data_IF_405492846666
#
_entry.id   IF_405492846666
#
_cell.length_a   1.000
_cell.length_b   1.000
_cell.length_c   1.000
_cell.angle_alpha   90.00
_cell.angle_beta   90.00
_cell.angle_gamma   90.00
#
_symmetry.space_group_name_H-M   'P 1'
#
loop_
_entity.id
_entity.type
_entity.pdbx_description
1 polymer ?
#
# COMPACT_ATOMS: atom_id res chain seq x y z
N UNK A 1 2.30 -3.77 -15.19
CA UNK A 1 2.74 -3.77 -13.48
C UNK A 1 3.10 -5.22 -13.72
N UNK A 2 4.02 -6.36 -12.86
CA UNK A 2 3.95 -7.60 -13.10
C UNK A 2 3.42 -8.29 -11.77
N UNK A 3 3.41 -7.81 -10.83
CA UNK A 3 2.71 -8.11 -9.72
C UNK A 3 1.88 -7.41 -8.54
N UNK A 4 1.04 -7.41 -7.79
CA UNK A 4 0.16 -7.20 -7.08
C UNK A 4 1.48 -6.20 -5.90
N UNK A 5 2.21 -6.32 -5.65
CA UNK A 5 2.75 -5.68 -4.30
C UNK A 5 3.17 -4.55 -5.07
N UNK A 6 3.56 -4.43 -6.35
CA UNK A 6 4.19 -3.06 -7.09
C UNK A 6 2.93 -2.13 -7.21
N UNK A 7 1.71 -3.02 -7.42
CA UNK A 7 0.54 -1.89 -7.56
C UNK A 7 0.38 -0.98 -5.68
N UNK A 8 0.31 -1.59 -5.19
CA UNK A 8 0.31 -1.23 -3.44
C UNK A 8 1.29 -0.34 -3.65
N UNK A 9 2.25 -0.49 -3.70
CA UNK A 9 3.54 0.60 -3.60
C UNK A 9 3.23 1.79 -4.39
N UNK A 10 2.70 1.93 -5.60
CA UNK A 10 2.54 3.07 -6.19
C UNK A 10 1.39 3.53 -5.61
N UNK A 11 0.41 2.70 -5.58
CA UNK A 11 -0.71 3.28 -5.10
C UNK A 11 -0.38 3.74 -3.32
N UNK A 12 0.29 3.63 -2.30
CA UNK A 12 0.60 3.70 -1.01
C UNK A 12 1.55 4.59 -1.47
N UNK A 13 2.25 4.90 -2.15
CA UNK A 13 3.47 6.10 -2.01
C UNK A 13 2.69 7.71 -2.39
N UNK A 14 1.10 7.56 -2.98
CA UNK A 14 0.26 8.38 -2.52
C UNK A 14 0.10 9.35 -1.45
N UNK A 15 0.14 8.63 -0.39
CA UNK A 15 0.30 8.80 0.85
C UNK A 15 1.14 10.48 1.07
N UNK A 16 2.98 10.33 0.64
CA UNK A 16 3.76 10.71 0.89
C UNK A 16 3.16 11.97 -0.31
N UNK A 17 2.62 12.38 -1.65
CA UNK A 17 2.35 13.71 -1.65
C UNK A 17 1.47 14.16 -1.39
N UNK A 18 0.07 13.43 -0.73
CA UNK A 18 -1.05 13.88 0.04
C UNK A 18 -0.39 14.41 1.59
N UNK A 19 0.39 14.37 1.45
CA UNK A 19 1.62 15.14 3.01
C UNK A 19 0.63 14.32 4.25
N UNK A 20 0.61 13.02 4.12
CA UNK A 20 0.17 12.35 5.19
C UNK A 20 0.78 12.48 6.30
N UNK A 21 0.36 11.98 7.40
CA UNK A 21 1.28 12.03 8.75
C UNK A 21 1.38 10.01 9.09
N UNK A 22 0.38 9.83 8.80
CA UNK A 22 0.11 8.22 9.16
C UNK A 22 -0.66 7.61 7.82
N UNK A 23 0.25 6.31 7.50
CA UNK A 23 -0.52 5.35 6.50
C UNK A 23 -0.66 4.08 6.85
N UNK A 24 -1.56 2.93 6.72
CA UNK A 24 -1.70 1.94 6.81
C UNK A 24 -1.99 1.57 5.87
N UNK A 25 -1.57 0.14 5.93
CA UNK A 25 -1.62 -0.52 4.83
C UNK A 25 -2.00 -2.29 5.26
N UNK A 26 -2.92 -2.57 4.93
CA UNK A 26 -3.17 -3.94 5.41
C UNK A 26 -3.37 -4.79 4.15
N UNK A 27 -2.59 -6.06 4.46
CA UNK A 27 -3.31 -7.44 3.09
C UNK A 27 -3.73 -8.63 3.76
N UNK A 28 -4.85 -8.74 3.07
CA UNK A 28 -5.62 -10.06 3.68
C UNK A 28 -5.27 -11.46 2.30
N UNK A 29 -4.86 -12.55 2.68
CA UNK A 29 -5.09 -12.99 1.70
C UNK A 29 -5.17 -14.67 2.34
N UNK A 30 -6.12 -15.64 2.16
CA UNK A 30 -6.75 -17.30 1.81
C UNK A 30 -6.28 -17.29 0.54
N UNK A 31 -7.07 -18.49 0.25
CA UNK A 31 -6.90 -19.48 -0.43
C UNK A 31 -7.65 -19.13 -1.90
N UNK A 32 -8.52 -18.14 -1.90
CA UNK A 32 -9.22 -17.49 -3.26
C UNK A 32 -8.96 -16.24 -3.34
N UNK A 33 -9.31 -15.10 -2.71
CA UNK A 33 -8.69 -14.04 -2.71
C UNK A 33 -7.26 -13.37 -1.91
N UNK A 34 -6.98 -12.31 -2.66
CA UNK A 34 -5.96 -11.40 -1.87
C UNK A 34 -7.19 -9.67 -1.68
N UNK A 35 -7.36 -9.36 -0.70
CA UNK A 35 -7.96 -7.96 -0.26
C UNK A 35 -6.89 -7.08 0.30
N UNK A 36 -6.66 -5.63 0.16
CA UNK A 36 -5.78 -5.00 0.40
C UNK A 36 -6.76 -3.53 0.82
N UNK A 37 -6.40 -3.10 2.08
CA UNK A 37 -6.60 -1.48 2.77
C UNK A 37 -5.52 -0.42 2.48
N UNK A 38 -5.76 0.34 1.93
CA UNK A 38 -4.57 1.14 2.02
C UNK A 38 -5.15 2.72 2.55
N UNK A 39 -4.88 3.14 3.82
CA UNK A 39 -5.20 4.31 4.37
C UNK A 39 -4.69 5.58 4.55
N UNK A 40 -4.77 6.63 4.25
CA UNK A 40 -3.75 7.68 4.61
C UNK A 40 -4.67 8.63 5.29
N UNK A 41 -4.33 9.55 5.80
CA UNK A 41 -4.68 10.89 6.58
C UNK A 41 -4.33 12.55 5.82
N UNK A 42 -3.96 12.15 4.52
CA UNK A 42 -3.58 12.92 4.03
C UNK A 42 -4.52 13.61 3.50
N UNK A 43 -4.24 14.83 2.69
CA UNK A 43 -5.11 16.01 2.32
C UNK A 43 -6.41 15.64 1.61
N UNK A 44 -6.43 14.31 1.14
CA UNK A 44 -7.19 13.34 0.66
C UNK A 44 -7.98 13.87 -1.02
N UNK A 45 -9.20 14.16 -1.60
CA UNK A 45 -9.79 14.44 -2.69
C UNK A 45 -11.21 14.99 -2.77
N UNK A 46 -11.32 15.92 -3.56
CA UNK A 46 -12.46 16.42 -4.17
C UNK A 46 -13.33 15.58 -4.59
N UNK A 47 -14.68 15.87 -4.31
CA UNK A 47 -15.80 14.57 -5.23
C UNK A 47 -15.23 14.92 -6.97
N UNK A 48 -15.03 15.65 -7.69
CA UNK A 48 -14.74 16.10 -8.62
C UNK A 48 -13.40 15.00 -9.23
N UNK A 49 -12.31 15.18 -8.39
CA UNK A 49 -11.00 14.25 -8.61
C UNK A 49 -11.53 13.00 -8.33
N UNK A 50 -11.97 12.82 -7.51
CA UNK A 50 -12.30 11.16 -6.86
C UNK A 50 -13.12 10.87 -8.15
N UNK A 51 -14.00 10.99 -9.03
CA UNK A 51 -15.11 10.69 -10.14
C UNK A 51 -13.71 10.53 -11.10
N UNK A 52 -13.04 11.15 -11.29
CA UNK A 52 -11.81 10.64 -12.31
C UNK A 52 -10.53 10.56 -12.35
N UNK A 53 -10.22 10.01 -10.71
CA UNK A 53 -8.91 9.30 -10.41
C UNK A 53 -8.39 8.02 -10.94
N UNK A 54 -9.72 7.23 -11.49
CA UNK A 54 -9.71 6.09 -11.89
C UNK A 54 -9.57 6.19 -13.81
N UNK A 55 -9.77 7.67 -14.21
CA UNK A 55 -9.71 7.52 -15.71
C UNK A 55 -8.05 7.77 -15.91
N UNK A 56 -7.49 6.93 -16.93
CA UNK A 56 -6.49 6.55 -17.57
C UNK A 56 -5.84 8.18 -18.10
N UNK A 57 -6.66 9.03 -18.37
CA UNK A 57 -6.37 10.07 -19.36
C UNK A 57 -6.69 11.32 -18.22
N UNK A 58 -7.06 11.27 -16.97
CA UNK A 58 -6.89 11.93 -16.32
C UNK A 58 -5.72 12.05 -15.33
N UNK A 59 -4.92 13.43 -15.16
CA UNK A 59 -3.97 13.71 -14.27
C UNK A 59 -3.81 15.29 -13.66
N UNK A 60 -3.79 15.18 -12.55
CA UNK A 60 -3.53 16.38 -11.77
C UNK A 60 -2.08 17.06 -12.17
N UNK A 61 -0.99 16.30 -12.77
CA UNK A 61 0.40 16.35 -12.28
C UNK A 61 0.23 17.64 -14.23
N UNK A 62 0.86 18.64 -13.97
CA UNK A 62 1.64 19.33 -14.98
C UNK A 62 2.39 18.80 -16.06
N UNK A 63 3.56 18.17 -15.63
CA UNK A 63 4.71 17.77 -15.75
C UNK A 63 4.28 15.95 -16.25
N UNK A 64 4.70 15.88 -17.72
CA UNK A 64 4.51 14.66 -18.50
C UNK A 64 4.39 13.00 -18.08
N UNK A 65 4.63 12.91 -16.69
CA UNK A 65 4.35 11.25 -15.98
C UNK A 65 2.88 11.09 -15.41
N UNK A 66 1.70 10.87 -16.14
CA UNK A 66 0.68 10.42 -16.46
C UNK A 66 0.51 9.42 -14.99
N UNK A 67 -1.01 9.52 -13.77
CA UNK A 67 -0.53 9.20 -12.74
C UNK A 67 -1.71 7.68 -13.33
N UNK A 68 -0.93 6.42 -14.11
CA UNK A 68 -1.37 5.84 -14.28
C UNK A 68 -1.80 4.50 -13.16
N UNK A 69 -1.30 4.49 -12.01
CA UNK A 69 -1.06 3.67 -11.18
C UNK A 69 -2.44 3.40 -10.65
N UNK A 70 -3.44 4.40 -10.08
CA UNK A 70 -4.78 3.87 -9.42
C UNK A 70 -5.60 2.97 -10.95
N UNK A 71 -5.43 3.63 -12.34
CA UNK A 71 -6.34 3.16 -13.23
C UNK A 71 -5.83 1.90 -13.73
N UNK A 72 -4.77 1.51 -13.36
CA UNK A 72 -4.10 0.10 -13.67
C UNK A 72 -4.43 -0.58 -12.67
N UNK A 73 -4.45 -0.42 -11.88
CA UNK A 73 -4.60 -1.18 -10.58
C UNK A 73 -6.14 -1.42 -10.25
N UNK A 74 -7.06 -0.60 -10.38
CA UNK A 74 -8.40 -1.09 -10.68
C UNK A 74 -8.65 -1.94 -12.09
N UNK A 75 -7.73 -1.87 -13.43
CA UNK A 75 -8.11 -2.82 -14.08
C UNK A 75 -7.92 -4.21 -14.45
N UNK A 76 -6.50 -4.11 -13.66
CA UNK A 76 -6.10 -5.36 -12.70
C UNK A 76 -7.18 -5.87 -12.09
N UNK A 77 -7.43 -5.55 -11.10
CA UNK A 77 -8.57 -6.65 -10.08
C UNK A 77 -9.53 -6.44 -10.71
N UNK A 78 -10.36 -6.11 -11.94
CA UNK A 78 -11.59 -5.68 -12.40
C UNK A 78 -11.41 -7.18 -13.37
N UNK A 79 -10.12 -7.54 -14.22
CA UNK A 79 -9.93 -8.40 -15.10
C UNK A 79 -9.99 -9.73 -13.95
N UNK A 80 -10.23 -10.04 -12.52
CA UNK A 80 -10.22 -11.33 -12.20
C UNK A 80 -11.59 -10.75 -11.26
N UNK A 81 -12.45 -10.58 -11.73
CA UNK A 81 -13.93 -10.33 -11.38
C UNK A 81 -13.86 -9.45 -10.22
N UNK A 82 -12.45 -8.91 -9.45
CA UNK A 82 -12.24 -8.16 -7.77
C UNK A 82 -12.93 -6.84 -8.63
N UNK A 83 -12.87 -5.84 -7.06
CA UNK A 83 -12.99 -4.16 -7.26
C UNK A 83 -11.66 -3.40 -6.63
N UNK A 84 -11.78 -2.14 -6.90
CA UNK A 84 -11.26 -0.87 -6.42
C UNK A 84 -12.14 -0.51 -5.96
N UNK A 85 -12.75 -0.04 -4.93
CA UNK A 85 -13.23 1.69 -4.57
C UNK A 85 -12.36 1.82 -3.68
N UNK A 86 -12.67 3.37 -4.09
CA UNK A 86 -11.89 4.43 -3.42
C UNK A 86 -12.63 5.83 -2.65
N UNK A 87 -12.71 5.85 -1.30
CA UNK A 87 -13.15 6.79 -0.55
C UNK A 87 -12.45 7.75 -0.15
N UNK A 88 -12.73 9.07 -0.70
CA UNK A 88 -11.67 10.01 0.16
C UNK A 88 -12.45 11.12 0.27
N UNK A 89 -12.22 12.10 1.41
CA UNK A 89 -12.70 13.59 1.51
C UNK A 89 -11.59 14.80 1.82
N UNK A 90 -11.87 15.35 1.23
CA UNK A 90 -10.87 17.20 1.23
C UNK A 90 -10.44 17.25 3.07
N UNK A 91 -9.16 17.12 3.33
CA UNK A 91 -8.68 17.22 4.75
C UNK A 91 -8.88 16.32 5.46
N UNK A 92 -9.10 15.05 4.93
CA UNK A 92 -9.38 13.51 6.33
C UNK A 92 -8.41 12.50 5.88
N UNK A 93 -8.36 12.71 4.27
CA UNK A 93 -7.29 11.81 3.49
C UNK A 93 -8.21 11.02 2.82
N UNK A 94 -7.55 9.64 2.79
CA UNK A 94 -8.08 8.30 1.41
C UNK A 94 -8.14 7.35 1.89
N UNK A 95 -9.29 6.45 1.54
CA UNK A 95 -9.06 4.93 1.33
C UNK A 95 -9.40 4.19 0.40
N UNK A 96 -7.82 3.49 -0.10
CA UNK A 96 -8.66 2.59 -0.81
C UNK A 96 -9.03 0.95 -0.39
N UNK A 97 -9.75 0.41 -1.23
CA UNK A 97 -10.23 -1.28 -0.84
C UNK A 97 -10.27 -1.74 -2.38
N UNK A 98 -9.54 -2.49 -2.18
CA UNK A 98 -9.12 -3.69 -3.31
C UNK A 98 -9.71 -5.09 -3.28
N UNK A 99 -9.99 -5.64 -4.21
CA UNK A 99 -10.05 -7.36 -4.10
C UNK A 99 -9.82 -7.69 -5.43
N UNK A 100 -8.85 -8.93 -5.12
CA UNK A 100 -8.67 -9.34 -6.23
C UNK A 100 -8.59 -11.17 -6.23
N UNK A 101 -9.73 -11.99 -7.03
CA UNK A 101 -9.72 -13.63 -7.01
C UNK A 101 -8.36 -14.41 -7.58
N UNK A 102 -7.79 -15.08 -6.74
CA UNK A 102 -6.67 -15.48 -7.37
C UNK A 102 -6.63 -16.96 -8.63
N UNK A 103 -7.91 -17.34 -8.05
CA UNK A 103 -7.76 -18.44 -9.15
C UNK A 103 -8.48 -18.13 -10.28
N UNK A 104 -8.31 -16.78 -11.18
CA UNK A 104 -8.65 -16.33 -12.10
C UNK A 104 -7.60 -16.31 -13.22
N UNK A 105 -7.61 -16.90 -14.47
CA UNK A 105 -6.34 -17.07 -15.78
C UNK A 105 -5.91 -15.40 -15.67
N UNK A 106 -6.63 -14.33 -15.52
CA UNK A 106 -5.63 -12.90 -15.37
C UNK A 106 -4.99 -12.44 -14.34
N UNK A 107 -4.78 -13.66 -13.03
CA UNK A 107 -4.62 -13.17 -11.84
C UNK A 107 -3.18 -13.13 -11.93
N UNK A 108 -2.58 -11.74 -11.29
CA UNK A 108 -1.50 -12.08 -11.40
C UNK A 108 -0.97 -11.98 -9.91
N UNK A 109 0.87 -12.40 -9.41
CA UNK A 109 0.95 -13.34 -8.36
C UNK A 109 1.26 -12.06 -7.46
N UNK A 110 0.82 -11.92 -6.19
CA UNK A 110 1.43 -11.05 -4.90
C UNK A 110 2.89 -10.60 -5.09
N UNK A 111 3.19 -10.65 -5.58
CA UNK A 111 5.00 -10.82 -5.65
C UNK A 111 5.40 -10.73 -4.24
N UNK A 112 6.37 -9.45 -4.47
CA UNK A 112 7.57 -8.82 -3.49
C UNK A 112 6.94 -8.19 -2.32
N UNK A 113 5.46 -8.03 -1.62
CA UNK A 113 5.10 -7.76 -0.04
C UNK A 113 6.21 -7.06 0.24
N UNK A 114 7.18 -7.90 1.28
CA UNK A 114 8.34 -8.19 2.13
C UNK A 114 8.79 -6.78 1.55
N UNK A 115 9.50 -7.05 0.55
CA UNK A 115 10.19 -5.61 -0.18
C UNK A 115 9.27 -4.21 -0.27
N UNK A 116 7.94 -4.30 -0.53
CA UNK A 116 6.96 -3.39 -0.66
C UNK A 116 6.96 -3.05 0.66
N UNK A 117 6.71 -3.45 1.78
CA UNK A 117 6.94 -3.15 3.11
C UNK A 117 8.21 -2.24 3.46
N UNK A 118 9.01 -2.89 3.06
CA UNK A 118 10.45 -2.55 3.80
C UNK A 118 10.45 -1.10 2.78
N UNK A 119 10.65 -0.59 1.38
CA UNK A 119 10.03 0.61 1.07
C UNK A 119 9.42 1.70 1.77
N UNK A 120 8.35 0.77 1.83
CA UNK A 120 7.54 1.95 2.98
C UNK A 120 7.63 2.83 4.21
N UNK A 121 8.39 1.87 4.87
CA UNK A 121 8.62 1.85 6.03
C UNK A 121 10.02 2.79 5.87
N UNK A 122 10.96 2.31 5.69
CA UNK A 122 12.00 3.52 4.90
C UNK A 122 12.32 4.44 4.29
N UNK A 123 11.08 5.30 4.10
CA UNK A 123 10.48 6.35 2.99
C UNK A 123 11.46 7.67 4.01
N UNK A 124 11.53 8.16 3.23
CA UNK A 124 12.50 9.61 4.01
C UNK A 124 11.48 11.09 4.28
N UNK A 125 10.18 10.66 4.10
CA UNK A 125 9.36 11.41 4.82
C UNK A 125 8.88 11.24 5.82
N UNK A 126 8.50 12.04 7.22
CA UNK A 126 7.69 12.61 8.25
C UNK A 126 6.23 11.85 8.50
N UNK A 127 5.93 10.18 8.05
CA UNK A 127 5.06 9.78 8.24
C UNK A 127 4.89 8.26 8.90
N UNK A 128 4.39 8.36 9.82
CA UNK A 128 3.88 6.94 10.27
C UNK A 128 3.33 5.97 9.34
N UNK A 129 3.94 4.66 9.58
CA UNK A 129 3.86 3.95 8.86
C UNK A 129 3.04 2.34 9.30
N UNK A 130 1.90 2.14 9.53
CA UNK A 130 1.29 0.69 10.06
C UNK A 130 0.98 -0.27 8.60
N UNK A 131 2.12 -1.13 9.39
CA UNK A 131 1.39 -2.68 8.17
C UNK A 131 0.87 -3.89 8.73
N UNK A 132 -0.34 -4.71 8.00
CA UNK A 132 -0.56 -5.79 8.47
C UNK A 132 -0.36 -6.70 7.09
N UNK A 133 -0.23 -8.08 7.68
CA UNK A 133 0.01 -9.43 6.63
C UNK A 133 -1.05 -10.30 7.24
N UNK A 134 -2.35 -10.34 7.08
CA UNK A 134 -2.95 -11.18 7.49
C UNK A 134 -3.05 -13.07 6.48
N UNK A 135 -2.58 -13.98 7.25
CA UNK A 135 -2.65 -15.38 6.34
C UNK A 135 -4.25 -15.98 6.92
N UNK A 136 -5.38 -15.62 6.08
CA UNK A 136 -6.45 -16.56 6.80
C UNK A 136 -6.55 -17.90 6.01
N UNK A 137 -7.00 -18.90 6.66
CA UNK A 137 -6.56 -20.19 6.56
C UNK A 137 -5.28 -21.32 6.24
N UNK A 138 -4.18 -20.12 6.44
CA UNK A 138 -3.16 -21.01 6.42
C UNK A 138 -2.57 -21.30 7.83
N UNK A 139 -1.37 -22.21 7.70
CA UNK A 139 -0.49 -22.06 9.19
C UNK A 139 0.43 -21.08 9.48
N UNK A 140 0.24 -20.52 8.74
CA UNK A 140 1.35 -19.24 8.84
C UNK A 140 0.32 -17.62 9.61
N UNK A 141 1.79 -17.33 10.79
CA UNK A 141 1.38 -16.35 11.29
C UNK A 141 1.10 -15.31 10.66
N UNK A 142 0.50 -14.18 11.64
CA UNK A 142 -0.17 -12.77 10.84
C UNK A 142 1.11 -11.85 11.18
N UNK A 143 1.77 -11.25 10.46
CA UNK A 143 2.54 -10.24 10.63
C UNK A 143 2.01 -8.39 10.60
N UNK A 144 2.68 -8.11 11.58
CA UNK A 144 2.23 -6.47 11.99
C UNK A 144 3.57 -5.65 12.72
N UNK A 145 3.81 -4.90 11.44
CA UNK A 145 5.07 -3.72 12.10
C UNK A 145 4.14 -2.29 12.05
N UNK A 146 4.48 -1.86 13.31
CA UNK A 146 4.23 -0.20 13.12
C UNK A 146 5.39 0.61 13.24
N UNK A 147 5.18 1.47 12.86
CA UNK A 147 6.67 2.53 13.04
C UNK A 147 6.66 3.52 14.52
N UNK A 148 5.39 3.54 14.67
CA UNK A 148 5.65 3.89 15.95
C UNK A 148 6.60 3.78 16.64
N UNK A 149 6.07 1.99 17.27
CA UNK A 149 6.24 1.29 18.29
C UNK A 149 8.00 1.34 18.46
N UNK A 150 8.61 1.03 16.52
CA UNK A 150 10.06 1.46 16.61
C UNK A 150 10.53 2.42 16.90
N UNK A 151 10.25 3.67 16.65
CA UNK A 151 10.45 4.77 17.14
C UNK A 151 10.66 5.06 18.54
N UNK A 152 9.63 4.61 19.39
CA UNK A 152 9.37 4.69 20.88
C UNK A 152 10.88 4.17 21.47
N UNK A 153 11.01 2.64 20.63
CA UNK A 153 12.05 1.84 21.22
C UNK A 153 13.48 2.25 20.90
N UNK A 154 13.94 3.04 19.29
CA UNK A 154 14.87 3.86 18.82
C UNK A 154 15.01 5.04 20.38
N UNK A 155 14.45 5.69 20.62
CA UNK A 155 14.70 6.72 21.57
C UNK A 155 15.49 7.92 20.71
N UNK A 156 15.24 8.33 19.51
CA UNK A 156 15.88 9.33 18.42
C UNK A 156 16.38 8.75 17.19
N UNK A 157 16.94 7.54 17.32
CA UNK A 157 17.80 7.06 16.66
C UNK A 157 16.94 6.93 14.96
N UNK A 158 17.37 7.57 13.74
CA UNK A 158 16.57 7.56 12.49
C UNK A 158 16.35 6.34 12.18
N UNK A 159 15.38 6.15 11.41
CA UNK A 159 14.93 4.93 10.62
C UNK A 159 15.68 4.83 9.51
N UNK A 160 16.49 5.60 9.21
CA UNK A 160 17.41 5.31 8.07
C UNK A 160 18.92 5.09 8.65
N UNK A 161 19.26 5.00 9.89
CA UNK A 161 20.31 4.19 10.11
C UNK A 161 20.79 3.10 9.49
N UNK A 162 21.98 2.84 8.85
CA UNK A 162 22.14 1.16 7.74
C UNK A 162 22.00 0.53 8.90
N UNK A 163 22.40 0.51 9.85
CA UNK A 163 22.26 -0.48 11.44
C UNK A 163 20.51 -0.80 11.72
N UNK A 164 19.70 0.16 11.31
CA UNK A 164 17.92 0.13 11.70
C UNK A 164 17.39 -0.26 9.97
N UNK A 165 18.11 0.31 9.35
CA UNK A 165 17.42 -0.35 8.10
C UNK A 165 17.71 -1.64 7.90
N UNK A 166 18.58 -2.47 7.86
CA UNK A 166 19.34 -3.58 7.75
C UNK A 166 18.19 -4.91 8.85
N UNK A 167 18.13 -4.27 9.81
CA UNK A 167 17.12 -5.10 11.31
C UNK A 167 15.62 -4.91 10.61
N UNK A 168 15.59 -4.03 10.04
CA UNK A 168 13.87 -3.47 9.65
C UNK A 168 13.70 -4.55 8.17
N UNK A 169 14.96 -4.94 7.38
CA UNK A 169 14.52 -5.57 6.52
C UNK A 169 14.55 -6.89 6.94
N UNK A 170 15.59 -7.65 7.85
CA UNK A 170 15.38 -9.04 8.46
C UNK A 170 14.36 -9.35 9.23
N UNK A 171 13.54 -8.32 9.98
CA UNK A 171 12.27 -8.09 10.57
C UNK A 171 11.12 -8.34 9.46
N UNK A 172 11.18 -8.01 8.38
CA UNK A 172 9.94 -7.87 8.02
C UNK A 172 10.16 -9.89 6.88
N UNK A 173 11.45 -9.61 6.43
CA UNK A 173 11.57 -10.95 6.27
C UNK A 173 11.43 -12.07 6.58
N UNK A 174 11.74 -12.28 8.19
CA UNK A 174 11.44 -13.37 8.94
C UNK A 174 9.99 -13.08 9.35
N UNK A 175 9.03 -12.41 9.14
CA UNK A 175 8.06 -12.18 9.67
C UNK A 175 6.91 -12.25 8.46
N UNK A 176 7.24 -12.97 7.15
CA UNK A 176 6.42 -13.45 6.18
C UNK A 176 7.08 -15.00 5.61
N UNK A 177 7.91 -15.16 6.44
CA UNK A 177 7.98 -16.54 6.13
C UNK A 177 6.70 -17.85 6.41
#
# INVERSE_FOLDING_TARGET
MVDLSLHILDVATNAFKAKASNLKVVVKENNETIQVWIEDDGCGMSEETLKNVVNPFFTTRTTRNVGLGIPLFKQTLEQTGGFLKITSKVGIGTTFHALMYKNHIDAIPLGDIGETFFVLVINPYDIDVHLEMIFENSDKEDFVLDTKDIKEVLDGVPLLDASITSWIKEYISEGLK
#
